data_IF_159496330860
#
_entry.id   IF_159496330860
#
_cell.length_a   1.000
_cell.length_b   1.000
_cell.length_c   1.000
_cell.angle_alpha   90.00
_cell.angle_beta   90.00
_cell.angle_gamma   90.00
#
_symmetry.space_group_name_H-M   'P 1'
#
loop_
_entity.id
_entity.type
_entity.pdbx_description
1 polymer ?
#
# COMPACT_ATOMS: atom_id res chain seq x y z
N UNK A 1 14.14 9.92 -22.66
CA UNK A 1 14.16 9.19 -21.28
C UNK A 1 13.40 8.36 -21.49
N UNK A 2 13.08 7.40 -21.08
CA UNK A 2 11.85 6.61 -20.35
C UNK A 2 12.01 6.91 -18.96
N UNK A 3 10.83 7.31 -18.34
CA UNK A 3 10.14 7.30 -17.43
C UNK A 3 10.34 5.81 -16.22
N UNK A 4 11.32 6.38 -15.13
CA UNK A 4 11.10 4.94 -14.13
C UNK A 4 9.61 3.89 -14.00
N UNK A 5 9.47 2.86 -14.20
CA UNK A 5 8.26 2.22 -13.99
C UNK A 5 7.80 2.22 -12.91
N UNK A 6 6.35 2.73 -12.79
CA UNK A 6 5.32 2.98 -11.94
C UNK A 6 4.94 1.89 -11.25
N UNK A 7 4.92 1.69 -9.75
CA UNK A 7 4.37 0.31 -9.52
C UNK A 7 3.94 0.95 -8.04
N UNK A 8 2.18 0.54 -8.47
CA UNK A 8 1.39 0.78 -7.15
C UNK A 8 1.05 -0.26 -6.10
N UNK A 9 1.71 -0.28 -5.19
CA UNK A 9 2.01 -1.27 -4.01
C UNK A 9 0.89 -1.02 -2.81
N UNK A 10 -0.30 -1.52 -2.70
CA UNK A 10 -1.82 -2.02 -1.93
C UNK A 10 -1.34 -2.44 -0.84
N UNK A 11 -0.81 -2.26 -0.19
CA UNK A 11 -0.26 -2.87 0.53
C UNK A 11 -0.29 -1.98 2.30
N UNK A 12 -0.47 -2.93 3.31
CA UNK A 12 -0.60 -2.19 4.59
C UNK A 12 1.07 -1.84 5.21
N UNK A 13 0.88 -0.65 6.24
CA UNK A 13 2.18 -0.36 6.49
C UNK A 13 2.00 -0.19 8.02
N UNK A 14 3.09 -0.68 8.90
CA UNK A 14 3.33 -1.41 9.96
C UNK A 14 4.37 -0.54 10.39
N UNK A 15 4.44 0.39 11.85
CA UNK A 15 5.29 1.10 12.14
C UNK A 15 6.20 0.27 13.05
N UNK A 16 6.40 -0.61 13.12
CA UNK A 16 7.32 -1.29 14.04
C UNK A 16 7.66 -2.53 13.40
N UNK A 17 8.56 -3.14 12.91
CA UNK A 17 8.80 -4.28 12.19
C UNK A 17 9.10 -4.02 10.60
N UNK A 18 9.90 -5.03 9.95
CA UNK A 18 10.12 -4.61 7.97
C UNK A 18 8.97 -5.58 7.50
N UNK A 19 7.94 -5.18 6.86
CA UNK A 19 7.03 -5.91 6.33
C UNK A 19 6.22 -5.19 5.66
N UNK A 20 5.92 -5.68 4.38
CA UNK A 20 4.80 -4.70 2.92
C UNK A 20 5.37 -3.89 2.84
N UNK A 21 4.96 -2.64 2.99
CA UNK A 21 5.26 -1.15 2.36
C UNK A 21 7.01 -0.44 2.93
N UNK A 22 7.26 -1.50 4.40
CA UNK A 22 8.35 -0.94 4.71
C UNK A 22 9.23 -1.58 3.95
N UNK A 23 8.94 -3.03 3.30
CA UNK A 23 10.05 -3.62 2.65
C UNK A 23 9.50 -3.34 1.09
N UNK A 24 8.50 -3.32 0.76
CA UNK A 24 8.08 -3.00 -0.58
C UNK A 24 9.04 -1.52 -1.23
N UNK A 25 8.97 -1.12 -0.79
CA UNK A 25 9.21 0.74 -1.23
C UNK A 25 10.60 0.67 -1.51
N UNK A 26 11.65 0.12 -0.67
CA UNK A 26 12.90 0.46 -0.82
C UNK A 26 13.22 -0.90 -1.66
N UNK A 27 12.46 -1.61 -1.90
CA UNK A 27 13.17 -3.02 -2.59
C UNK A 27 12.94 -2.60 -4.06
N UNK A 28 11.70 -2.22 -4.41
CA UNK A 28 11.36 -1.71 -5.73
C UNK A 28 11.52 -0.48 -5.89
N UNK A 29 12.46 0.46 -5.17
CA UNK A 29 13.23 1.69 -5.28
C UNK A 29 14.34 0.89 -6.01
N UNK A 30 15.41 0.18 -5.10
CA UNK A 30 16.48 -0.09 -5.35
C UNK A 30 16.74 -1.15 -6.64
N UNK A 31 15.62 -1.49 -7.10
CA UNK A 31 15.65 -2.05 -8.59
C UNK A 31 14.63 -1.02 -9.62
N UNK A 32 14.39 0.32 -9.73
CA UNK A 32 14.68 0.82 -10.65
C UNK A 32 13.23 1.40 -10.99
N UNK A 33 12.65 1.12 -9.64
CA UNK A 33 10.63 1.12 -10.12
C UNK A 33 10.89 2.89 -8.73
N UNK A 34 9.49 3.17 -9.95
CA UNK A 34 8.63 4.06 -8.91
C UNK A 34 7.83 3.47 -7.59
N UNK A 35 8.14 3.25 -6.26
CA UNK A 35 6.79 2.56 -5.75
C UNK A 35 5.49 3.80 -5.35
N UNK A 36 4.51 3.65 -5.27
CA UNK A 36 3.50 4.39 -5.64
C UNK A 36 2.82 3.86 -4.01
N UNK A 37 2.67 3.86 -3.20
CA UNK A 37 2.03 3.20 -1.84
C UNK A 37 1.18 3.53 -2.40
N UNK A 38 -0.35 2.89 -1.68
CA UNK A 38 -2.05 2.84 -1.41
C UNK A 38 -1.84 2.40 0.18
N UNK A 39 -2.07 2.38 1.29
CA UNK A 39 -2.00 2.06 2.55
C UNK A 39 -3.77 1.29 2.37
N UNK A 40 -3.55 -0.09 2.43
CA UNK A 40 -4.86 -1.14 3.25
C UNK A 40 -5.13 -0.61 4.31
N UNK A 41 -4.04 -0.66 5.06
CA UNK A 41 -3.95 -0.34 6.83
C UNK A 41 -2.92 0.05 7.58
N UNK A 42 -2.89 0.89 8.63
CA UNK A 42 -2.01 0.99 9.17
C UNK A 42 -1.87 0.43 10.65
N UNK A 43 -1.05 -0.40 10.92
CA UNK A 43 -0.31 -0.83 12.25
C UNK A 43 0.72 -0.61 12.92
N UNK A 44 0.79 -0.67 14.43
CA UNK A 44 1.50 0.34 15.52
C UNK A 44 2.60 -0.80 14.96
N UNK A 45 2.99 -2.56 14.83
CA UNK A 45 3.97 -3.24 14.45
C UNK A 45 2.95 -4.22 13.75
N UNK A 46 3.75 -5.08 12.95
CA UNK A 46 3.52 -5.93 12.21
C UNK A 46 2.60 -7.21 13.41
N UNK A 47 2.06 -7.97 12.29
CA UNK A 47 1.16 -9.34 13.25
C UNK A 47 1.69 -10.48 13.75
N UNK A 48 2.89 -10.37 13.86
CA UNK A 48 4.09 -11.56 13.98
C UNK A 48 4.31 -10.76 15.67
N UNK A 49 4.18 -9.85 16.15
CA UNK A 49 4.29 -9.12 17.27
C UNK A 49 3.07 -9.67 18.29
N UNK A 50 3.43 -9.66 19.07
CA UNK A 50 2.56 -9.66 20.58
C UNK A 50 1.59 -9.04 20.35
N UNK A 51 -0.06 -8.77 20.16
CA UNK A 51 -0.67 -7.72 20.77
C UNK A 51 -0.42 -7.63 22.00
N UNK A 52 -0.67 -6.02 21.93
CA UNK A 52 -0.80 -4.94 23.02
C UNK A 52 -2.19 -4.94 23.19
N UNK A 53 -2.78 -3.95 24.60
CA UNK A 53 -4.07 -2.97 24.96
C UNK A 53 -3.82 -2.13 24.15
N UNK A 54 -2.65 -1.68 23.84
CA UNK A 54 -2.13 -0.40 23.28
C UNK A 54 -2.02 -0.82 21.61
N UNK A 55 -1.90 -1.51 21.50
CA UNK A 55 -1.46 -2.11 20.09
C UNK A 55 -2.79 -0.98 19.10
N UNK A 56 -2.43 -0.42 17.83
CA UNK A 56 -2.50 0.50 16.97
C UNK A 56 -2.99 -0.54 15.28
N UNK A 57 -3.99 -0.44 15.29
CA UNK A 57 -5.01 -0.85 13.95
C UNK A 57 -6.08 0.00 13.16
N UNK A 58 -5.19 0.49 12.10
CA UNK A 58 -6.40 1.37 11.29
C UNK A 58 -6.56 0.83 10.27
N UNK A 59 -8.11 0.56 10.00
CA UNK A 59 -8.31 0.28 8.78
C UNK A 59 -8.54 1.25 7.79
N UNK A 60 -7.65 1.37 6.64
CA UNK A 60 -7.60 2.39 5.23
C UNK A 60 -8.96 2.27 4.54
N UNK A 61 -9.80 1.70 4.56
CA UNK A 61 -10.36 0.86 3.62
C UNK A 61 -11.14 2.27 2.71
N UNK A 62 -11.56 3.09 3.25
CA UNK A 62 -12.35 4.50 2.66
C UNK A 62 -11.54 4.99 2.67
N UNK A 63 -10.36 5.13 3.17
CA UNK A 63 -9.18 6.24 2.01
C UNK A 63 -8.74 5.73 0.90
N UNK A 64 -8.79 4.18 0.60
CA UNK A 64 -8.34 3.55 -0.79
C UNK A 64 -9.12 4.76 -2.34
N UNK A 65 -10.49 4.36 -2.19
CA UNK A 65 -10.99 5.43 -3.30
C UNK A 65 -10.53 6.42 -2.89
N UNK A 66 -10.42 7.15 -2.13
CA UNK A 66 -10.11 8.86 -2.03
C UNK A 66 -8.35 9.00 -2.22
N UNK A 67 -7.85 8.25 -2.30
CA UNK A 67 -6.45 8.44 -2.77
C UNK A 67 -5.78 7.90 -4.01
N UNK A 68 -7.01 6.85 -4.84
CA UNK A 68 -7.14 6.65 -6.00
C UNK A 68 -7.82 7.81 -7.20
N UNK A 69 -8.47 8.78 -6.33
CA UNK A 69 -9.11 9.84 -7.22
C UNK A 69 -8.34 10.87 -8.17
N UNK A 70 -7.26 11.64 -6.78
CA UNK A 70 -6.45 12.80 -7.65
C UNK A 70 -5.36 11.83 -7.82
N UNK A 71 -5.01 10.24 -8.14
CA UNK A 71 -4.08 9.95 -8.65
C UNK A 71 -4.67 9.97 -10.30
N UNK A 72 -5.74 9.64 -10.61
CA UNK A 72 -6.93 9.76 -11.67
C UNK A 72 -7.12 11.14 -12.06
N UNK A 73 -6.92 11.78 -11.40
CA UNK A 73 -6.94 13.31 -12.05
C UNK A 73 -5.75 13.92 -12.34
N UNK A 74 -4.33 13.66 -11.81
CA UNK A 74 -3.41 13.80 -12.42
C UNK A 74 -2.76 13.09 -13.67
N UNK A 75 -3.43 11.92 -13.97
CA UNK A 75 -3.47 10.94 -15.17
C UNK A 75 -2.33 10.18 -15.11
N UNK A 76 -1.76 9.92 -13.68
CA UNK A 76 -0.42 8.90 -13.52
C UNK A 76 -1.40 7.44 -13.99
N UNK A 77 -0.69 7.47 -14.39
CA UNK A 77 -0.31 5.95 -15.26
C UNK A 77 0.65 4.95 -14.70
N UNK A 78 0.09 3.13 -14.54
CA UNK A 78 0.76 2.40 -13.66
C UNK A 78 0.89 1.84 -14.67
N UNK A 79 2.63 0.87 -14.05
CA UNK A 79 2.52 0.02 -15.09
C UNK A 79 2.51 -1.39 -14.41
N UNK A 80 2.34 -1.43 -13.00
CA UNK A 80 2.18 -2.54 -12.66
C UNK A 80 1.38 -2.56 -11.26
N UNK A 81 0.56 -3.26 -11.07
CA UNK A 81 -0.07 -3.17 -9.53
C UNK A 81 0.57 -4.48 -8.45
N UNK A 82 0.95 -4.36 -7.20
CA UNK A 82 1.13 -5.21 -6.02
C UNK A 82 0.28 -5.10 -4.79
N UNK A 83 -0.33 -5.79 -4.66
CA UNK A 83 -1.32 -6.37 -3.56
C UNK A 83 -0.74 -7.20 -2.38
N UNK A 84 -1.01 -7.21 -1.25
CA UNK A 84 -0.29 -7.97 -0.29
C UNK A 84 -1.36 -7.74 0.66
N UNK A 85 -1.29 -7.47 1.96
CA UNK A 85 -2.43 -7.51 3.13
C UNK A 85 -3.48 -6.65 2.66
N UNK A 86 -4.69 -7.51 2.94
CA UNK A 86 -6.31 -6.29 2.92
C UNK A 86 -6.72 -6.80 4.09
N UNK A 87 -6.97 -5.45 4.38
CA UNK A 87 -8.00 -4.96 5.42
C UNK A 87 -9.29 -5.93 5.88
N UNK A 88 -9.93 -5.68 4.36
CA UNK A 88 -11.15 -6.32 4.58
C UNK A 88 -11.73 -7.07 3.03
N UNK A 89 -12.81 -7.98 2.89
CA UNK A 89 -12.91 -8.43 1.83
C UNK A 89 -13.43 -7.21 0.72
N UNK A 90 -14.03 -6.29 1.19
CA UNK A 90 -14.57 -4.65 0.27
C UNK A 90 -13.04 -4.25 -0.73
N UNK A 91 -11.93 -4.29 -0.28
CA UNK A 91 -10.69 -3.87 -0.79
C UNK A 91 -10.34 -4.76 -1.93
N UNK A 92 -11.01 -5.87 -2.12
CA UNK A 92 -10.59 -6.56 -3.14
C UNK A 92 -11.36 -5.72 -3.98
N UNK A 93 -12.67 -5.30 -4.20
CA UNK A 93 -13.69 -4.88 -5.69
C UNK A 93 -12.94 -3.38 -5.55
N UNK A 94 -12.52 -2.87 -4.57
CA UNK A 94 -11.37 -1.43 -4.86
C UNK A 94 -9.94 -1.43 -5.36
N UNK A 95 -9.75 -2.88 -5.42
CA UNK A 95 -8.59 -3.23 -6.11
C UNK A 95 -8.80 -3.38 -7.69
N UNK A 96 -9.77 -3.97 -7.59
CA UNK A 96 -10.21 -4.42 -9.18
C UNK A 96 -10.98 -2.99 -9.87
N UNK A 97 -11.67 -2.38 -9.16
CA UNK A 97 -11.52 -1.00 -10.08
C UNK A 97 -10.97 -0.37 -10.19
N UNK A 98 -9.56 -0.08 -9.44
CA UNK A 98 -8.45 0.88 -9.65
C UNK A 98 -8.18 0.45 -10.97
#
# INVERSE_FOLDING_TARGET
>A
MKRAPRIAAIQDLSGFGRCSTTVVLPVLSAMGGQCCPMLTAYLSAHTAFPPSPHSVFLDLSDQMSETAAPWAELGVPFDALYSGFLGSAGQIAQIEAF
#
